data_IF_307375280122
#
_entry.id   IF_307375280122
#
_cell.length_a   1.000
_cell.length_b   1.000
_cell.length_c   1.000
_cell.angle_alpha   90.00
_cell.angle_beta   90.00
_cell.angle_gamma   90.00
#
_symmetry.space_group_name_H-M   'P 1'
#
loop_
_entity.id
_entity.type
_entity.pdbx_description
1 polymer ?
#
# COMPACT_ATOMS: atom_id res chain seq x y z
N UNK A 1 -5.96 59.79 60.94
CA UNK A 1 -7.27 59.00 60.51
C UNK A 1 -6.80 58.88 59.05
N UNK A 2 -6.18 57.38 58.98
CA UNK A 2 -5.61 57.05 57.53
C UNK A 2 -6.57 56.34 56.52
N UNK A 3 -6.35 57.07 55.43
CA UNK A 3 -7.61 56.23 54.38
C UNK A 3 -6.57 55.83 53.50
N UNK A 4 -6.99 54.48 53.65
CA UNK A 4 -6.01 53.17 52.89
C UNK A 4 -7.00 52.83 51.37
N UNK A 5 -6.38 53.27 50.67
CA UNK A 5 -7.09 53.46 48.77
C UNK A 5 -6.59 51.91 48.20
N UNK A 6 -7.72 50.86 48.13
CA UNK A 6 -7.16 49.55 48.16
C UNK A 6 -7.17 49.84 46.38
N UNK A 7 -6.02 49.66 45.90
CA UNK A 7 -5.73 48.87 44.32
C UNK A 7 -6.30 47.88 43.83
N UNK A 8 -7.58 47.96 43.42
CA UNK A 8 -7.46 46.54 42.58
C UNK A 8 -7.23 45.81 41.82
N UNK A 9 -5.99 45.28 41.65
CA UNK A 9 -5.26 44.58 40.54
C UNK A 9 -6.23 43.09 39.94
N UNK A 10 -6.78 43.35 38.78
CA UNK A 10 -7.51 42.54 37.50
C UNK A 10 -6.43 41.46 36.96
N UNK A 11 -6.03 40.33 37.67
CA UNK A 11 -5.09 39.57 36.56
C UNK A 11 -5.51 39.07 35.51
N UNK A 12 -5.78 39.50 34.52
CA UNK A 12 -6.04 38.96 33.39
C UNK A 12 -5.00 37.84 33.23
N UNK A 13 -5.63 36.34 33.20
CA UNK A 13 -4.60 35.24 33.03
C UNK A 13 -5.35 34.40 31.95
N UNK A 14 -4.44 35.30 30.98
CA UNK A 14 -4.01 35.02 29.27
C UNK A 14 -4.22 33.27 29.02
N UNK A 15 -4.94 32.73 29.07
CA UNK A 15 -5.25 31.03 28.98
C UNK A 15 -4.45 31.22 27.45
N UNK A 16 -3.34 30.47 27.38
CA UNK A 16 -2.90 30.64 25.87
C UNK A 16 -3.11 29.38 25.80
N UNK A 17 -4.09 28.91 24.90
CA UNK A 17 -4.36 27.43 24.12
C UNK A 17 -2.89 26.95 23.20
N UNK A 18 -2.61 26.14 23.88
CA UNK A 18 -1.69 25.47 23.37
C UNK A 18 -2.13 24.68 21.94
N UNK A 19 -1.78 25.55 21.00
CA UNK A 19 -2.09 24.80 20.11
C UNK A 19 -1.64 23.32 19.97
N UNK A 20 -2.12 22.04 20.20
CA UNK A 20 -2.11 21.00 20.12
C UNK A 20 -0.76 20.56 18.70
N UNK A 21 0.50 20.63 18.44
CA UNK A 21 1.25 20.63 17.71
C UNK A 21 0.87 19.09 16.97
N UNK A 22 0.63 19.19 15.52
CA UNK A 22 0.24 17.89 14.77
C UNK A 22 0.91 17.08 15.08
N UNK A 23 0.95 15.38 16.04
CA UNK A 23 1.62 14.34 16.54
C UNK A 23 2.05 13.61 14.80
N UNK A 24 3.18 13.79 14.62
CA UNK A 24 4.21 12.70 13.79
C UNK A 24 4.73 12.04 13.85
N UNK A 25 5.08 10.42 13.64
CA UNK A 25 5.47 9.73 13.98
C UNK A 25 6.36 9.26 12.16
N UNK A 26 7.18 8.69 12.58
CA UNK A 26 8.10 7.65 11.33
C UNK A 26 8.99 6.79 12.21
N UNK A 27 8.64 5.50 11.23
CA UNK A 27 9.16 4.35 12.45
C UNK A 27 8.92 3.45 11.00
N UNK A 28 10.24 2.32 11.05
CA UNK A 28 10.54 1.41 10.00
C UNK A 28 9.71 -0.21 10.54
N UNK A 29 8.93 -0.71 10.11
CA UNK A 29 8.68 -2.24 9.98
C UNK A 29 9.50 -2.93 9.97
N UNK A 30 9.87 -3.72 11.12
CA UNK A 30 10.92 -4.71 11.04
C UNK A 30 11.11 -5.63 10.43
N UNK A 31 9.92 -6.73 10.23
CA UNK A 31 9.59 -7.88 9.76
C UNK A 31 9.06 -7.66 8.97
N UNK A 32 8.85 -6.58 7.88
CA UNK A 32 8.14 -6.29 6.52
C UNK A 32 9.48 -6.49 5.51
N UNK A 33 10.88 -5.98 6.20
CA UNK A 33 12.21 -6.32 5.34
C UNK A 33 12.31 -7.80 5.28
N UNK A 34 12.98 -8.62 4.09
CA UNK A 34 13.49 -9.50 4.26
C UNK A 34 12.75 -10.23 3.02
N UNK A 35 13.05 -11.66 2.74
CA UNK A 35 11.82 -12.46 1.35
C UNK A 35 11.07 -13.36 2.12
N UNK A 36 9.80 -12.68 0.80
CA UNK A 36 9.05 -13.07 0.96
C UNK A 36 8.52 -14.01 -0.18
N UNK A 37 8.02 -15.37 -0.14
CA UNK A 37 7.19 -16.02 -1.07
C UNK A 37 6.25 -16.39 -1.16
N UNK A 38 5.49 -16.89 -2.14
CA UNK A 38 4.75 -17.35 -2.22
C UNK A 38 3.07 -16.55 -2.03
N UNK A 39 3.38 -15.01 -2.19
CA UNK A 39 2.58 -14.04 -2.41
C UNK A 39 1.43 -14.39 -3.27
N UNK A 40 0.25 -14.74 -3.25
CA UNK A 40 -0.32 -14.65 -4.47
C UNK A 40 -1.12 -13.93 -4.95
N UNK A 41 -0.87 -13.71 -6.12
CA UNK A 41 -1.38 -12.69 -7.10
C UNK A 41 -2.00 -13.31 -8.32
N UNK A 42 -3.03 -13.56 -8.06
CA UNK A 42 -4.24 -13.52 -9.11
C UNK A 42 -4.23 -12.03 -9.61
N UNK A 43 -4.09 -12.26 -11.37
CA UNK A 43 -4.52 -11.05 -11.74
C UNK A 43 -5.93 -11.04 -12.44
N UNK A 44 -6.24 -9.94 -12.23
CA UNK A 44 -7.67 -10.12 -12.83
C UNK A 44 -7.53 -10.35 -14.99
N UNK A 45 -7.80 -11.15 -15.13
CA UNK A 45 -8.46 -11.36 -16.66
C UNK A 45 -8.15 -10.35 -17.89
N UNK A 46 -7.19 -10.20 -18.86
CA UNK A 46 -7.17 -9.25 -19.54
C UNK A 46 -8.72 -9.60 -20.76
N UNK A 47 -9.75 -8.94 -21.21
CA UNK A 47 -10.67 -9.09 -22.09
C UNK A 47 -10.76 -8.04 -23.42
N UNK A 48 -10.66 -8.77 -24.41
CA UNK A 48 -10.38 -7.44 -25.33
C UNK A 48 -10.92 -8.20 -26.92
N UNK A 49 -12.22 -8.10 -27.03
CA UNK A 49 -13.05 -8.49 -27.46
C UNK A 49 -13.11 -10.42 -27.50
N UNK A 50 -13.05 -10.95 -28.42
CA UNK A 50 -12.83 -12.61 -29.06
C UNK A 50 -11.54 -13.31 -28.39
N UNK A 51 -10.49 -12.26 -27.65
CA UNK A 51 -9.26 -12.19 -27.00
C UNK A 51 -9.23 -12.35 -25.88
N UNK A 52 -9.26 -13.40 -24.67
CA UNK A 52 -9.24 -13.63 -23.33
C UNK A 52 -7.36 -13.80 -23.31
N UNK A 53 -6.51 -13.69 -22.45
CA UNK A 53 -5.44 -13.65 -21.71
C UNK A 53 -5.90 -13.73 -20.12
N UNK A 54 -5.30 -14.42 -19.71
CA UNK A 54 -5.22 -14.81 -18.17
C UNK A 54 -4.09 -15.15 -17.62
N UNK A 55 -3.13 -14.54 -16.92
CA UNK A 55 -1.97 -14.16 -16.25
C UNK A 55 -1.97 -14.71 -15.06
N UNK A 56 -0.77 -15.77 -14.44
CA UNK A 56 -0.90 -16.39 -12.90
C UNK A 56 0.40 -16.59 -13.22
N UNK A 57 1.16 -15.99 -11.67
CA UNK A 57 2.07 -16.03 -11.36
C UNK A 57 2.25 -17.31 -9.84
N UNK A 58 2.53 -18.35 -10.44
CA UNK A 58 2.56 -19.65 -9.71
C UNK A 58 3.83 -19.51 -8.86
N UNK A 59 4.80 -18.95 -8.49
CA UNK A 59 5.98 -18.85 -7.85
C UNK A 59 6.43 -17.81 -8.07
N UNK A 60 6.46 -17.00 -6.86
CA UNK A 60 7.33 -15.36 -6.54
C UNK A 60 8.11 -15.35 -5.09
N UNK A 61 9.18 -14.54 -5.47
CA UNK A 61 9.96 -14.34 -4.30
C UNK A 61 10.34 -12.54 -5.06
N UNK A 62 9.90 -12.14 -3.48
CA UNK A 62 10.11 -10.42 -3.44
C UNK A 62 10.46 -10.18 -2.50
N UNK A 63 11.70 -9.46 -3.03
CA UNK A 63 12.73 -8.98 -1.33
C UNK A 63 12.39 -7.73 -1.21
N UNK A 64 12.56 -7.52 0.26
CA UNK A 64 11.90 -5.90 0.45
C UNK A 64 13.50 -5.31 1.37
N UNK A 65 14.20 -3.91 0.78
CA UNK A 65 14.86 -3.84 1.14
C UNK A 65 15.05 -2.84 2.61
N UNK A 66 14.16 -2.49 2.28
CA UNK A 66 13.49 -1.14 3.25
C UNK A 66 11.87 -0.37 3.79
N UNK A 67 11.18 -0.55 4.36
CA UNK A 67 10.16 0.48 4.64
C UNK A 67 10.16 1.70 5.32
N UNK A 68 9.37 2.13 5.08
CA UNK A 68 9.23 3.91 6.21
C UNK A 68 7.91 3.71 6.49
N UNK A 69 7.23 3.66 7.57
CA UNK A 69 5.68 4.79 7.55
C UNK A 69 5.47 5.60 8.52
N UNK A 70 5.01 6.81 7.70
CA UNK A 70 4.90 7.60 8.32
C UNK A 70 3.56 7.57 8.77
N UNK A 71 3.08 8.64 9.87
CA UNK A 71 2.07 8.43 10.70
C UNK A 71 1.81 9.59 11.10
N UNK A 72 0.81 10.78 10.73
CA UNK A 72 0.41 12.01 11.11
C UNK A 72 -1.32 12.11 11.22
N UNK A 73 -1.55 12.53 12.83
CA UNK A 73 -2.99 12.59 13.66
C UNK A 73 -3.85 13.58 12.36
N UNK A 74 -4.46 13.53 11.93
CA UNK A 74 -5.34 14.32 11.40
C UNK A 74 -6.37 14.76 12.25
N UNK A 75 -7.55 13.86 13.04
CA UNK A 75 -8.44 14.12 13.67
C UNK A 75 -8.43 13.12 15.20
N UNK A 76 -8.98 12.94 16.17
CA UNK A 76 -8.76 12.07 17.22
C UNK A 76 -8.65 10.37 16.67
N UNK A 77 -9.58 10.25 16.32
CA UNK A 77 -9.88 8.98 15.34
C UNK A 77 -9.28 8.67 13.77
N UNK A 78 -8.69 9.56 13.24
CA UNK A 78 -8.14 9.76 11.69
C UNK A 78 -6.82 9.79 11.97
N UNK A 79 -6.27 9.02 10.93
CA UNK A 79 -4.80 9.11 10.96
C UNK A 79 -4.26 8.71 8.97
N UNK A 80 -3.19 9.99 9.01
CA UNK A 80 -3.23 9.98 7.25
C UNK A 80 -1.83 8.93 7.67
N UNK A 81 -1.80 8.23 6.75
CA UNK A 81 -0.49 7.47 6.86
C UNK A 81 0.27 7.30 5.21
N UNK A 82 1.75 7.37 5.46
CA UNK A 82 2.52 7.74 3.93
C UNK A 82 3.21 6.32 4.22
N UNK A 83 3.47 5.60 3.32
CA UNK A 83 3.78 4.04 3.31
C UNK A 83 4.74 3.76 2.51
N UNK A 84 5.95 3.97 2.44
CA UNK A 84 7.18 4.01 1.12
C UNK A 84 7.97 2.44 1.41
N UNK A 85 7.96 1.82 0.22
CA UNK A 85 8.16 0.60 0.57
C UNK A 85 9.28 0.35 -0.77
N UNK A 86 11.08 -0.01 -0.61
CA UNK A 86 11.70 -0.66 -1.43
C UNK A 86 11.96 -1.99 -1.79
N UNK A 87 11.99 -2.51 -3.47
CA UNK A 87 11.61 -3.85 -3.08
C UNK A 87 12.11 -4.17 -5.03
N UNK A 88 12.34 -5.94 -4.65
CA UNK A 88 12.66 -6.28 -6.23
C UNK A 88 12.66 -7.52 -6.05
N UNK A 89 12.04 -8.21 -7.03
CA UNK A 89 11.54 -9.81 -6.98
C UNK A 89 11.83 -10.43 -8.57
N UNK A 90 11.25 -11.63 -8.49
CA UNK A 90 11.25 -12.25 -9.50
C UNK A 90 10.48 -13.51 -9.16
N UNK A 91 10.02 -14.01 -10.49
CA UNK A 91 8.66 -15.00 -10.22
C UNK A 91 8.73 -15.80 -11.65
N UNK A 92 7.36 -16.81 -12.08
CA UNK A 92 7.57 -16.99 -13.18
C UNK A 92 6.10 -16.97 -13.28
N UNK A 93 5.69 -16.37 -15.05
CA UNK A 93 4.60 -15.84 -15.19
C UNK A 93 4.13 -17.64 -15.80
N UNK A 94 2.87 -17.44 -15.90
CA UNK A 94 2.28 -18.15 -16.80
C UNK A 94 0.80 -17.42 -17.79
N UNK A 95 0.56 -17.44 -19.00
CA UNK A 95 -0.27 -16.61 -19.62
C UNK A 95 -1.16 -17.77 -20.55
N UNK A 96 -2.32 -18.00 -19.93
CA UNK A 96 -3.57 -18.44 -20.78
C UNK A 96 -4.03 -18.12 -21.97
N UNK A 97 -3.65 -18.01 -23.38
CA UNK A 97 -4.77 -17.25 -23.76
C UNK A 97 -5.84 -18.03 -24.94
N UNK A 98 -6.68 -17.70 -24.95
CA UNK A 98 -7.72 -17.75 -25.56
C UNK A 98 -8.68 -17.10 -27.16
N UNK A 99 -8.12 -17.54 -28.29
CA UNK A 99 -8.43 -16.87 -29.22
C UNK A 99 -9.33 -18.41 -30.45
N UNK A 100 -10.21 -18.41 -30.12
CA UNK A 100 -10.76 -19.94 -30.91
C UNK A 100 -9.67 -21.39 -30.20
N UNK A 101 -8.48 -20.95 -29.94
CA UNK A 101 -7.64 -22.22 -29.88
C UNK A 101 -7.03 -21.65 -28.61
N UNK A 102 -6.94 -22.45 -26.63
CA UNK A 102 -5.85 -21.77 -26.08
C UNK A 102 -4.64 -22.77 -25.99
N UNK A 103 -3.92 -21.36 -26.11
CA UNK A 103 -2.63 -21.75 -26.12
C UNK A 103 -2.06 -21.15 -24.27
N UNK A 104 -1.22 -21.93 -23.83
CA UNK A 104 -0.48 -22.14 -23.02
C UNK A 104 0.94 -21.02 -23.11
N UNK A 105 1.59 -20.27 -22.14
CA UNK A 105 3.01 -19.76 -22.39
C UNK A 105 3.67 -19.38 -21.56
N UNK A 106 4.99 -19.34 -21.21
CA UNK A 106 5.54 -19.47 -19.65
C UNK A 106 7.06 -18.69 -19.64
N UNK A 107 7.16 -17.78 -18.79
CA UNK A 107 8.40 -17.10 -18.89
C UNK A 107 8.74 -16.47 -17.40
N UNK A 108 9.97 -15.92 -16.94
CA UNK A 108 10.47 -15.23 -15.97
C UNK A 108 9.71 -13.71 -15.87
N UNK A 109 9.37 -13.48 -14.78
CA UNK A 109 9.15 -12.07 -14.85
C UNK A 109 10.13 -11.30 -13.49
N UNK A 110 11.11 -10.16 -13.48
CA UNK A 110 11.37 -9.80 -12.79
C UNK A 110 10.54 -8.59 -12.18
N UNK A 111 11.13 -8.12 -11.21
CA UNK A 111 10.56 -6.94 -10.42
C UNK A 111 11.82 -6.52 -10.57
N UNK A 112 11.99 -5.00 -10.90
CA UNK A 112 13.31 -4.44 -10.89
C UNK A 112 13.18 -3.55 -9.86
N UNK A 113 14.38 -3.27 -9.17
CA UNK A 113 14.79 -2.70 -7.98
C UNK A 113 13.95 -1.02 -7.93
N UNK A 114 13.01 -1.09 -7.25
CA UNK A 114 12.09 0.20 -6.97
C UNK A 114 11.47 0.66 -6.14
N UNK A 115 11.08 1.74 -5.90
CA UNK A 115 10.52 2.50 -4.67
C UNK A 115 8.99 1.99 -4.83
N UNK A 116 8.24 2.33 -3.97
CA UNK A 116 6.56 2.18 -4.31
C UNK A 116 6.15 3.13 -2.83
N UNK A 117 5.39 4.18 -3.31
CA UNK A 117 4.60 4.96 -2.34
C UNK A 117 2.89 4.96 -2.26
N UNK A 118 2.50 4.55 -0.66
CA UNK A 118 1.28 4.32 -0.78
C UNK A 118 0.55 5.37 0.23
N UNK A 119 0.18 6.36 -0.07
CA UNK A 119 -0.45 6.99 0.71
C UNK A 119 -2.27 6.71 1.04
N UNK A 120 -2.68 7.16 2.18
CA UNK A 120 -3.84 7.37 2.55
C UNK A 120 -4.80 7.76 3.79
N UNK A 121 -5.59 7.17 4.65
CA UNK A 121 -5.80 7.72 5.65
C UNK A 121 -6.80 6.43 6.39
N UNK A 122 -6.33 6.13 7.80
CA UNK A 122 -7.11 4.88 8.35
C UNK A 122 -7.17 5.55 9.48
N UNK A 123 -8.24 4.67 10.18
CA UNK A 123 -8.18 4.41 11.95
C UNK A 123 -7.63 3.19 12.54
N UNK A 124 -7.12 3.63 13.77
CA UNK A 124 -5.96 2.39 14.25
C UNK A 124 -7.00 2.28 15.65
N UNK A 125 -7.53 1.21 15.65
CA UNK A 125 -8.03 0.29 17.38
C UNK A 125 -7.42 -0.51 17.54
N UNK A 126 -6.78 -0.30 19.26
CA UNK A 126 -6.30 -1.54 19.55
C UNK A 126 -6.66 -2.43 20.62
N UNK A 127 -6.31 -3.78 20.14
CA UNK A 127 -7.23 -4.66 20.30
C UNK A 127 -6.14 -5.85 21.19
N UNK A 128 -6.52 -6.88 22.23
CA UNK A 128 -5.82 -7.35 23.29
C UNK A 128 -4.75 -7.72 22.75
N UNK A 129 -4.37 -8.43 21.48
CA UNK A 129 -3.74 -8.75 20.77
C UNK A 129 -2.75 -8.26 19.43
N UNK A 130 -3.00 -6.95 19.46
CA UNK A 130 -2.72 -6.52 18.03
C UNK A 130 -3.16 -5.02 17.90
N UNK A 131 -3.66 -4.43 16.77
CA UNK A 131 -3.83 -3.35 16.42
C UNK A 131 -5.12 -3.84 15.43
N UNK A 132 -6.03 -3.31 15.28
CA UNK A 132 -7.61 -2.89 13.99
C UNK A 132 -7.10 -2.24 12.92
N UNK A 133 -6.96 -1.97 11.52
CA UNK A 133 -6.74 -1.56 10.87
C UNK A 133 -7.92 -0.90 9.85
N UNK A 134 -8.43 0.17 10.06
CA UNK A 134 -9.32 0.52 9.05
C UNK A 134 -9.28 1.40 7.73
N UNK A 135 -9.18 0.98 7.24
CA UNK A 135 -8.85 2.08 5.48
C UNK A 135 -10.13 2.92 5.44
N UNK A 136 -9.66 4.35 5.54
CA UNK A 136 -10.60 5.37 4.88
C UNK A 136 -10.40 5.65 3.78
N UNK A 137 -9.42 6.31 3.05
CA UNK A 137 -8.91 6.45 2.03
C UNK A 137 -7.49 5.81 1.68
N UNK A 138 -7.52 5.13 0.85
CA UNK A 138 -6.29 4.07 0.07
C UNK A 138 -6.56 4.15 -1.17
N UNK A 139 -5.51 4.18 -2.40
CA UNK A 139 -5.95 3.77 -4.02
C UNK A 139 -6.51 2.10 -3.70
N UNK A 140 -6.94 2.08 -5.02
CA UNK A 140 -7.77 1.01 -4.84
C UNK A 140 -6.65 -0.39 -5.08
N UNK A 141 -5.62 0.43 -6.44
CA UNK A 141 -4.41 -0.36 -6.52
C UNK A 141 -3.27 0.04 -6.79
N UNK A 142 -2.30 -1.11 -6.41
CA UNK A 142 -0.33 -0.44 -6.03
C UNK A 142 -0.10 -0.77 -7.70
N UNK A 143 0.73 0.24 -8.58
CA UNK A 143 1.71 -0.35 -9.48
C UNK A 143 2.64 -0.45 -9.67
N UNK A 144 3.00 -2.00 -10.14
CA UNK A 144 4.58 -2.76 -9.67
C UNK A 144 4.78 -2.86 -11.25
N UNK A 145 6.33 -2.21 -11.35
CA UNK A 145 6.87 -2.32 -12.75
C UNK A 145 7.53 -3.56 -12.74
N UNK A 146 7.43 -3.92 -14.12
CA UNK A 146 7.51 -5.99 -14.24
C UNK A 146 8.13 -5.88 -15.22
N UNK A 147 9.24 -6.98 -15.67
CA UNK A 147 9.91 -7.22 -16.74
C UNK A 147 10.17 -8.37 -17.01
N UNK A 148 9.36 -8.57 -18.60
CA UNK A 148 9.80 -9.99 -19.12
C UNK A 148 9.71 -9.91 -20.58
N UNK A 149 10.38 -11.30 -21.16
CA UNK A 149 10.74 -11.56 -22.35
C UNK A 149 9.39 -11.85 -23.04
N UNK A 150 8.43 -12.40 -22.32
CA UNK A 150 7.20 -13.03 -23.26
C UNK A 150 6.22 -11.61 -23.29
N UNK A 151 6.41 -10.92 -22.53
CA UNK A 151 5.59 -9.72 -22.40
C UNK A 151 6.12 -8.82 -23.57
N UNK A 152 7.62 -8.35 -23.98
CA UNK A 152 8.22 -8.31 -25.09
C UNK A 152 8.07 -8.76 -26.66
N UNK A 153 6.95 -10.46 -26.55
CA UNK A 153 6.96 -10.53 -27.58
C UNK A 153 5.75 -11.20 -27.74
N UNK A 154 5.11 -10.84 -26.99
CA UNK A 154 3.28 -10.50 -27.19
C UNK A 154 3.09 -9.22 -27.60
N UNK A 155 3.98 -8.37 -27.26
CA UNK A 155 3.54 -6.58 -27.65
C UNK A 155 4.07 -6.58 -29.34
N UNK A 156 5.51 -7.22 -29.80
CA UNK A 156 5.87 -7.77 -31.09
C UNK A 156 4.82 -8.17 -31.98
N UNK A 157 4.17 -9.37 -31.20
CA UNK A 157 3.22 -9.76 -31.94
C UNK A 157 1.93 -9.22 -32.27
N UNK A 158 1.07 -8.57 -31.57
CA UNK A 158 0.26 -7.54 -31.09
C UNK A 158 0.47 -6.21 -32.30
N UNK A 159 1.60 -5.86 -32.44
CA UNK A 159 2.38 -4.93 -33.54
C UNK A 159 2.12 -5.47 -35.46
N UNK A 160 2.64 -7.17 -34.97
CA UNK A 160 2.11 -7.60 -36.51
C UNK A 160 0.75 -7.53 -36.84
N UNK A 161 -0.23 -8.13 -35.83
CA UNK A 161 -1.78 -7.94 -36.46
C UNK A 161 -2.63 -6.22 -36.29
N UNK A 162 -1.89 -5.67 -35.45
CA UNK A 162 -2.55 -4.33 -35.91
C UNK A 162 -1.74 -3.27 -37.58
N UNK A 163 -1.43 -4.12 -38.32
CA UNK A 163 -1.29 -4.01 -39.84
C UNK A 163 -2.83 -4.43 -40.06
N UNK A 164 -3.39 -5.58 -39.52
CA UNK A 164 -4.92 -5.69 -40.54
C UNK A 164 -6.01 -5.35 -39.71
N UNK A 165 -5.76 -4.74 -38.38
CA UNK A 165 -6.36 -4.65 -36.95
C UNK A 165 -6.56 -3.29 -36.25
N UNK A 166 -7.32 -2.82 -35.89
CA UNK A 166 -7.19 -1.22 -35.31
C UNK A 166 -6.53 -1.96 -33.87
N UNK A 167 -6.04 -1.91 -33.51
CA UNK A 167 -5.31 -2.43 -31.91
C UNK A 167 -4.03 -1.58 -31.35
N UNK A 168 -4.64 -1.00 -29.79
CA UNK A 168 -3.66 -0.42 -29.47
C UNK A 168 -2.46 -1.23 -28.76
N UNK A 169 -1.58 -1.82 -29.68
CA UNK A 169 -0.62 -2.66 -28.65
C UNK A 169 0.49 -1.76 -28.08
N UNK A 170 0.37 -0.56 -28.14
CA UNK A 170 1.52 0.46 -26.75
C UNK A 170 0.69 0.11 -25.39
N UNK A 171 -1.10 0.13 -25.57
CA UNK A 171 -2.04 0.40 -24.56
C UNK A 171 -1.49 -1.26 -23.54
N UNK A 172 -1.11 -2.09 -24.85
CA UNK A 172 -0.95 -3.50 -24.52
C UNK A 172 0.64 -3.97 -23.62
N UNK A 173 1.05 -3.01 -24.06
CA UNK A 173 2.16 -2.83 -23.98
C UNK A 173 2.64 -2.56 -22.24
N UNK A 174 2.00 -1.36 -22.10
CA UNK A 174 2.06 -0.49 -20.93
C UNK A 174 0.97 -1.62 -19.75
N UNK A 175 0.12 -1.99 -20.10
CA UNK A 175 -0.54 -2.65 -18.99
C UNK A 175 -0.02 -3.60 -18.61
N UNK A 176 0.80 -4.50 -19.51
CA UNK A 176 1.45 -5.60 -19.23
C UNK A 176 2.77 -5.36 -18.85
N UNK A 177 3.48 -4.39 -18.81
CA UNK A 177 4.44 -3.96 -17.83
C UNK A 177 4.23 -3.58 -16.48
N UNK A 178 2.82 -3.82 -16.42
CA UNK A 178 2.46 -2.87 -15.01
C UNK A 178 1.76 -4.29 -14.19
N UNK A 179 2.13 -5.12 -13.50
CA UNK A 179 1.25 -5.52 -12.34
C UNK A 179 0.56 -4.48 -11.74
N UNK A 180 -0.73 -4.80 -11.42
CA UNK A 180 -1.62 -3.78 -10.25
C UNK A 180 -2.07 -4.83 -9.37
N UNK A 181 -1.44 -4.29 -7.79
CA UNK A 181 -2.03 -5.34 -6.78
C UNK A 181 -3.17 -4.17 -6.30
N UNK A 182 -4.10 -5.37 -5.74
CA UNK A 182 -4.61 -4.79 -5.25
C UNK A 182 -4.45 -4.75 -4.14
N UNK A 183 -5.11 -3.37 -3.15
CA UNK A 183 -4.96 -2.79 -2.02
C UNK A 183 -6.33 -2.94 -1.19
N UNK A 184 -6.46 -3.08 -0.01
CA UNK A 184 -7.81 -3.07 0.34
C UNK A 184 -8.49 -2.09 0.45
N UNK A 185 -9.86 -2.29 0.38
CA UNK A 185 -11.17 -1.22 -0.19
C UNK A 185 -11.16 -0.74 1.34
N UNK A 186 -11.79 0.37 0.70
CA UNK A 186 -12.57 1.30 1.61
C UNK A 186 -13.85 0.76 2.78
N UNK A 187 -13.42 0.66 4.29
CA UNK A 187 -13.67 0.09 5.41
C UNK A 187 -13.33 -1.36 5.57
N UNK A 188 -12.34 -1.80 5.12
CA UNK A 188 -12.17 -2.74 5.18
C UNK A 188 -10.82 -3.05 6.40
N UNK A 189 -11.06 -3.79 6.96
CA UNK A 189 -10.45 -4.03 8.35
C UNK A 189 -9.58 -5.32 8.18
N UNK A 190 -7.88 -4.94 8.61
CA UNK A 190 -6.81 -5.60 8.58
C UNK A 190 -6.83 -5.36 9.69
N UNK A 191 -6.22 -6.65 10.19
CA UNK A 191 -5.89 -7.13 11.86
C UNK A 191 -4.26 -7.12 12.05
N UNK A 192 -3.46 -6.21 12.64
CA UNK A 192 -2.22 -6.22 12.85
C UNK A 192 -1.52 -6.72 14.07
N UNK A 193 -1.34 -8.13 14.43
CA UNK A 193 -0.78 -8.90 15.38
C UNK A 193 0.16 -8.71 16.32
N UNK A 194 0.35 -8.09 17.37
CA UNK A 194 1.38 -7.59 18.30
C UNK A 194 2.01 -8.50 17.49
N UNK A 195 2.56 -9.51 18.15
CA UNK A 195 3.97 -10.77 17.57
C UNK A 195 4.52 -10.14 16.27
N UNK A 196 3.45 -9.00 15.35
CA UNK A 196 4.61 -8.65 14.21
C UNK A 196 5.21 -7.58 14.42
N UNK A 197 4.88 -6.73 15.66
CA UNK A 197 5.74 -5.43 15.81
C UNK A 197 6.66 -5.71 16.59
N UNK A 198 7.96 -5.09 16.88
CA UNK A 198 9.10 -4.50 17.86
C UNK A 198 8.47 -3.61 18.72
N UNK A 199 8.87 -3.74 19.90
CA UNK A 199 8.19 -2.86 21.22
C UNK A 199 8.37 -1.68 20.88
N UNK A 200 9.67 -0.77 20.10
CA UNK A 200 9.58 0.48 19.60
C UNK A 200 8.21 1.01 18.77
N UNK A 201 7.96 -0.16 17.83
CA UNK A 201 6.78 0.25 16.96
C UNK A 201 5.35 -0.10 17.47
N UNK A 202 5.36 -0.71 18.30
CA UNK A 202 4.22 -0.84 19.55
C UNK A 202 3.65 0.38 20.45
N UNK A 203 4.87 1.04 20.79
CA UNK A 203 4.87 2.45 21.31
C UNK A 203 4.75 3.51 20.63
N UNK A 204 4.66 3.34 18.96
CA UNK A 204 4.53 4.22 18.31
C UNK A 204 3.08 4.39 17.97
N UNK A 205 2.38 2.89 17.67
CA UNK A 205 0.73 2.72 16.66
C UNK A 205 0.07 2.81 18.71
N UNK A 206 1.01 2.53 19.98
CA UNK A 206 -0.46 2.89 20.80
C UNK A 206 -0.19 4.45 20.99
N UNK A 207 0.35 5.51 20.90
CA UNK A 207 -0.01 6.91 20.59
C UNK A 207 -0.88 7.01 20.03
N UNK A 208 -0.95 6.37 18.81
CA UNK A 208 -2.07 6.30 17.83
C UNK A 208 -3.31 5.83 18.23
N UNK A 209 -3.20 4.48 18.69
CA UNK A 209 -4.25 3.92 18.58
C UNK A 209 -5.57 3.87 19.57
N UNK A 210 -5.74 4.99 20.58
CA UNK A 210 -6.19 5.37 21.49
C UNK A 210 -6.57 4.50 22.83
N UNK A 211 -7.36 4.58 23.80
CA UNK A 211 -7.32 3.81 24.93
C UNK A 211 -7.76 2.54 24.20
N UNK A 212 -7.74 1.32 24.60
CA UNK A 212 -8.02 0.14 24.20
C UNK A 212 -9.40 0.01 24.64
N UNK A 213 -10.24 -0.06 23.28
CA UNK A 213 -11.88 -0.21 23.41
C UNK A 213 -12.08 -1.72 24.69
N UNK A 214 -12.85 -1.10 25.29
CA UNK A 214 -13.09 -1.56 26.87
C UNK A 214 -13.80 -3.03 26.63
N UNK A 215 -13.18 -3.31 27.71
CA UNK A 215 -13.39 -4.72 28.62
C UNK A 215 -15.21 -4.62 29.22
#
# INVERSE_FOLDING_TARGET
MIAITRTLVLGLVLGGAAAASPELATLTLSKVNGVHVDLAPELLPIERGPLSIRVSSPSQRMAVHGNRLALRRLRDDLIAADFTVELEGEGRLVAVIKAGVESRLEDEVVVPRQELRVAGSMRLARRPDGYEITFEELPETLAVTIESRLLGQLVKACRGLASFLPLDCDGVGRELSTARIPLPARGDKVFLAAGWLSDEERAVFDRFAGPPAGR
#
